data_IF_838892769344
#
_entry.id   IF_838892769344
#
_cell.length_a   1.000
_cell.length_b   1.000
_cell.length_c   1.000
_cell.angle_alpha   90.00
_cell.angle_beta   90.00
_cell.angle_gamma   90.00
#
_symmetry.space_group_name_H-M   'P 1'
#
loop_
_entity.id
_entity.type
_entity.pdbx_description
1 polymer ?
#
# COMPACT_ATOMS: atom_id res chain seq x y z
N UNK A 1 -16.83 -9.86 8.32
CA UNK A 1 -15.81 -8.80 8.36
C UNK A 1 -15.80 -7.66 9.93
N UNK A 2 -14.97 -7.19 10.32
CA UNK A 2 -15.39 -6.60 11.46
C UNK A 2 -14.14 -5.22 10.80
N UNK A 3 -14.32 -4.13 11.11
CA UNK A 3 -13.27 -2.97 10.43
C UNK A 3 -13.00 -2.59 12.12
N UNK A 4 -11.91 -1.70 11.48
CA UNK A 4 -11.26 -0.89 13.04
C UNK A 4 -12.53 -0.31 14.19
N UNK A 5 -13.51 0.47 13.05
CA UNK A 5 -14.30 0.98 13.38
C UNK A 5 -15.69 0.47 13.77
N UNK A 6 -15.61 -1.12 13.96
CA UNK A 6 -17.04 -1.83 14.58
C UNK A 6 -17.75 -2.29 13.23
N UNK A 7 -17.90 -1.46 12.37
CA UNK A 7 -18.62 -1.88 11.24
C UNK A 7 -18.82 -3.54 10.79
N UNK A 8 -19.79 -4.31 10.89
CA UNK A 8 -20.02 -5.56 10.87
C UNK A 8 -20.89 -6.17 9.62
N UNK A 9 -20.34 -6.46 8.34
CA UNK A 9 -20.88 -7.14 7.20
C UNK A 9 -20.80 -8.61 7.25
N UNK A 10 -21.43 -9.49 7.22
CA UNK A 10 -21.58 -10.73 6.77
C UNK A 10 -20.53 -11.15 5.55
N UNK A 11 -19.61 -11.96 5.99
CA UNK A 11 -18.62 -12.41 4.93
C UNK A 11 -18.31 -13.82 4.43
N UNK A 12 -18.48 -14.44 3.73
CA UNK A 12 -18.09 -15.88 3.63
C UNK A 12 -16.22 -15.89 3.47
N UNK A 13 -16.06 -16.99 4.18
CA UNK A 13 -14.21 -16.96 4.61
C UNK A 13 -13.98 -17.79 3.11
N UNK A 14 -12.66 -17.71 2.94
CA UNK A 14 -12.25 -18.72 1.75
C UNK A 14 -10.82 -18.79 1.28
N UNK A 15 -10.13 -19.30 1.30
CA UNK A 15 -8.91 -19.47 0.66
C UNK A 15 -8.47 -19.21 -0.75
N UNK A 16 -9.67 -19.10 -1.29
CA UNK A 16 -9.44 -19.30 -3.42
C UNK A 16 -10.63 -18.60 -3.29
N UNK A 17 -11.02 -17.65 -3.93
CA UNK A 17 -12.03 -16.94 -4.61
C UNK A 17 -12.71 -17.64 -5.75
N UNK A 18 -11.88 -18.29 -6.34
CA UNK A 18 -12.66 -19.45 -7.58
C UNK A 18 -13.95 -20.27 -6.95
N UNK A 19 -13.61 -20.71 -5.54
CA UNK A 19 -14.60 -21.86 -4.33
C UNK A 19 -15.40 -20.73 -4.56
N UNK A 20 -15.89 -19.71 -4.51
CA UNK A 20 -17.37 -19.12 -4.23
C UNK A 20 -17.90 -18.60 -5.75
N UNK A 21 -17.50 -19.26 -6.54
CA UNK A 21 -17.96 -18.69 -8.24
C UNK A 21 -19.09 -18.26 -7.99
N UNK A 22 -20.00 -19.94 -7.76
CA UNK A 22 -21.55 -19.66 -7.82
C UNK A 22 -22.30 -18.88 -7.09
N UNK A 23 -21.61 -18.45 -5.80
CA UNK A 23 -21.92 -17.49 -5.39
C UNK A 23 -21.99 -16.14 -5.78
N UNK A 24 -20.91 -15.98 -5.83
CA UNK A 24 -20.20 -14.51 -7.07
C UNK A 24 -21.43 -14.42 -7.88
N UNK A 25 -21.38 -15.30 -8.81
CA UNK A 25 -22.57 -15.42 -10.13
C UNK A 25 -23.91 -14.84 -9.36
N UNK A 26 -24.47 -14.87 -8.53
CA UNK A 26 -25.98 -14.67 -8.05
C UNK A 26 -25.74 -12.90 -7.40
N UNK A 27 -24.77 -12.40 -7.05
CA UNK A 27 -24.87 -11.10 -6.65
C UNK A 27 -24.36 -10.13 -7.57
N UNK A 28 -25.26 -8.38 -7.24
CA UNK A 28 -24.85 -7.74 -8.29
C UNK A 28 -23.43 -6.90 -8.47
N UNK A 29 -23.31 -6.84 -7.10
CA UNK A 29 -21.67 -6.27 -5.88
C UNK A 29 -20.92 -7.34 -5.63
N UNK A 30 -19.94 -7.46 -5.69
CA UNK A 30 -18.88 -8.11 -4.88
C UNK A 30 -17.20 -7.78 -4.31
N UNK A 31 -17.56 -7.76 -2.78
CA UNK A 31 -16.56 -6.86 -2.17
C UNK A 31 -15.84 -7.78 -1.62
N UNK A 32 -14.32 -8.01 -1.59
CA UNK A 32 -13.14 -8.45 -1.70
C UNK A 32 -12.31 -7.59 -0.36
N UNK A 33 -12.11 -7.85 0.24
CA UNK A 33 -11.21 -7.77 1.59
C UNK A 33 -10.02 -8.47 1.95
N UNK A 34 -9.20 -8.09 2.35
CA UNK A 34 -7.71 -8.38 2.18
C UNK A 34 -7.26 -9.27 1.31
N UNK A 35 -7.42 -8.82 -0.50
CA UNK A 35 -7.13 -9.38 -1.20
C UNK A 35 -6.16 -9.64 -1.49
N UNK A 36 -4.98 -9.62 -1.15
CA UNK A 36 -3.62 -9.71 -1.39
C UNK A 36 -3.29 -11.17 -0.73
N UNK A 37 -3.65 -11.93 -0.01
CA UNK A 37 -3.78 -13.22 0.46
C UNK A 37 -4.84 -14.35 -0.65
N UNK A 38 -5.37 -13.69 -1.53
CA UNK A 38 -6.06 -14.30 -2.41
C UNK A 38 -5.32 -14.79 -3.93
N UNK A 39 -4.39 -15.82 -3.87
CA UNK A 39 -3.85 -15.95 -5.38
C UNK A 39 -4.58 -15.49 -6.42
N UNK A 40 -5.39 -15.81 -6.43
CA UNK A 40 -6.99 -15.87 -7.68
C UNK A 40 -7.45 -14.42 -7.65
N UNK A 41 -7.06 -13.77 -6.71
CA UNK A 41 -8.02 -12.42 -7.35
C UNK A 41 -7.60 -11.71 -8.63
N UNK A 42 -6.75 -11.83 -9.04
CA UNK A 42 -6.72 -10.90 -10.68
C UNK A 42 -7.38 -11.71 -11.31
N UNK A 43 -7.67 -12.71 -11.62
CA UNK A 43 -8.44 -13.96 -12.47
C UNK A 43 -9.99 -13.44 -12.15
N UNK A 44 -9.89 -13.94 -10.93
CA UNK A 44 -11.16 -13.81 -10.54
C UNK A 44 -12.53 -12.59 -10.70
N UNK A 45 -11.72 -11.32 -10.29
CA UNK A 45 -11.85 -9.71 -10.53
C UNK A 45 -12.05 -9.70 -12.03
N UNK A 46 -10.83 -9.83 -12.72
CA UNK A 46 -11.24 -9.49 -14.62
C UNK A 46 -12.59 -10.47 -14.95
N UNK A 47 -12.70 -12.23 -14.60
CA UNK A 47 -13.58 -12.61 -14.91
C UNK A 47 -15.36 -11.85 -15.06
N UNK A 48 -15.20 -11.90 -13.17
CA UNK A 48 -16.47 -11.17 -12.82
C UNK A 48 -16.73 -9.78 -13.41
N UNK A 49 -15.71 -8.90 -13.75
CA UNK A 49 -15.95 -7.44 -14.20
C UNK A 49 -16.70 -7.76 -15.54
N UNK A 50 -15.97 -8.88 -16.40
CA UNK A 50 -16.63 -8.96 -17.66
C UNK A 50 -18.15 -9.50 -17.72
N UNK A 51 -18.44 -9.90 -16.88
CA UNK A 51 -19.62 -10.56 -16.44
C UNK A 51 -20.70 -9.64 -16.09
N UNK A 52 -20.21 -7.85 -16.19
CA UNK A 52 -21.04 -7.33 -15.65
C UNK A 52 -21.37 -7.04 -14.44
N UNK A 53 -20.17 -7.33 -13.18
CA UNK A 53 -20.13 -7.25 -11.71
C UNK A 53 -19.77 -6.46 -11.01
N UNK A 54 -20.09 -5.65 -10.13
CA UNK A 54 -19.18 -4.84 -9.58
C UNK A 54 -18.51 -5.31 -8.53
N UNK A 55 -16.90 -4.83 -8.43
CA UNK A 55 -16.15 -5.37 -8.03
C UNK A 55 -15.23 -4.47 -7.04
N UNK A 56 -15.42 -4.50 -5.70
CA UNK A 56 -14.63 -3.69 -4.53
C UNK A 56 -13.44 -4.52 -4.03
N UNK A 57 -12.33 -4.14 -4.06
CA UNK A 57 -11.19 -4.90 -3.55
C UNK A 57 -10.67 -4.07 -2.67
N UNK A 58 -10.59 -4.23 -1.18
CA UNK A 58 -9.52 -3.81 -0.64
C UNK A 58 -8.25 -4.12 -0.38
N UNK A 59 -6.81 -4.18 0.04
CA UNK A 59 -6.13 -4.85 -0.15
C UNK A 59 -4.56 -3.98 0.18
N UNK A 60 -3.51 -4.32 1.10
CA UNK A 60 -2.37 -4.07 1.09
C UNK A 60 -1.43 -4.18 0.02
N UNK A 61 -1.29 -3.10 -0.67
CA UNK A 61 -0.07 -2.76 -2.40
C UNK A 61 1.34 -3.16 -1.45
N UNK A 62 2.18 -3.49 -0.58
CA UNK A 62 2.83 -4.15 -0.24
C UNK A 62 3.41 -4.83 1.44
N UNK A 63 3.98 -5.55 1.10
CA UNK A 63 4.20 -5.76 2.12
C UNK A 63 5.53 -5.53 3.28
N UNK A 64 6.02 -5.64 4.52
CA UNK A 64 6.42 -4.82 5.78
C UNK A 64 7.77 -4.51 5.02
N UNK A 65 8.52 -5.11 3.81
CA UNK A 65 9.66 -4.97 3.01
C UNK A 65 9.71 -3.84 2.30
N UNK A 66 8.21 -3.30 1.74
CA UNK A 66 7.48 -2.30 0.52
C UNK A 66 7.96 -3.23 -0.56
N UNK A 67 7.68 -4.19 -0.84
CA UNK A 67 7.88 -5.33 -1.61
C UNK A 67 6.41 -5.38 -2.11
N UNK A 68 6.09 -5.72 -3.36
CA UNK A 68 4.68 -5.73 -3.57
C UNK A 68 4.10 -6.80 -3.22
N UNK A 69 2.89 -7.04 -2.49
CA UNK A 69 1.71 -7.90 -1.61
C UNK A 69 1.27 -9.11 -3.22
N UNK A 70 1.87 -10.44 -2.71
CA UNK A 70 1.33 -11.46 -3.93
C UNK A 70 0.98 -10.60 -4.81
N UNK A 71 -0.03 -11.20 -6.03
CA UNK A 71 -0.20 -10.22 -7.20
C UNK A 71 -0.92 -9.51 -7.41
N UNK A 72 -1.64 -8.57 -6.13
CA UNK A 72 -2.34 -7.68 -6.07
C UNK A 72 -2.24 -6.33 -6.92
N UNK A 73 -1.23 -5.74 -7.05
CA UNK A 73 -0.72 -4.96 -8.18
C UNK A 73 -0.98 -4.96 -9.44
N UNK A 74 -1.03 -6.21 -9.81
CA UNK A 74 -1.52 -6.74 -11.40
C UNK A 74 -2.90 -6.37 -11.81
N UNK A 75 -3.67 -5.96 -10.21
CA UNK A 75 -4.90 -5.51 -10.66
C UNK A 75 -5.10 -3.86 -11.15
N UNK A 76 -4.41 -3.22 -10.94
CA UNK A 76 -3.72 -1.71 -11.27
C UNK A 76 -3.95 -1.80 -12.88
N UNK A 77 -3.51 -1.92 -13.76
CA UNK A 77 -3.78 -1.51 -15.15
C UNK A 77 -5.61 -2.29 -15.42
N UNK A 78 -5.85 -3.37 -14.70
CA UNK A 78 -7.09 -3.44 -15.14
C UNK A 78 -8.58 -2.73 -14.39
N UNK A 79 -8.19 -2.19 -12.89
CA UNK A 79 -9.12 -1.50 -12.57
C UNK A 79 -9.36 0.25 -13.16
N UNK A 80 -10.76 0.21 -12.88
CA UNK A 80 -11.38 1.46 -13.64
C UNK A 80 -10.69 2.60 -12.36
N UNK A 81 -10.48 2.29 -11.20
CA UNK A 81 -10.33 3.34 -10.37
C UNK A 81 -9.63 2.55 -9.49
N UNK A 82 -8.66 3.07 -9.10
CA UNK A 82 -7.46 2.67 -7.67
C UNK A 82 -7.61 3.84 -6.70
N UNK A 83 -7.66 3.81 -5.47
CA UNK A 83 -7.04 4.78 -4.31
C UNK A 83 -6.25 4.20 -3.26
N UNK A 84 -5.56 5.07 -3.40
CA UNK A 84 -4.34 4.88 -2.35
C UNK A 84 -4.64 5.55 -1.04
N UNK A 85 -4.62 5.07 0.28
CA UNK A 85 -5.04 5.63 1.59
C UNK A 85 -4.18 5.50 2.58
N UNK A 86 -3.77 6.47 3.09
CA UNK A 86 -2.80 6.41 4.28
C UNK A 86 -3.36 6.24 5.69
N UNK A 87 -2.79 6.25 6.46
CA UNK A 87 -3.15 5.98 8.18
C UNK A 87 -2.29 7.25 8.63
N UNK A 88 -1.99 7.13 9.90
CA UNK A 88 -1.32 8.02 10.74
C UNK A 88 -0.33 7.51 11.25
N UNK A 89 0.84 8.06 10.59
CA UNK A 89 2.09 7.52 11.39
C UNK A 89 2.59 7.48 13.06
N UNK A 90 2.22 6.39 13.16
CA UNK A 90 2.94 5.63 14.88
C UNK A 90 3.80 6.49 15.66
N UNK A 91 5.07 7.16 14.58
CA UNK A 91 6.07 8.00 15.14
C UNK A 91 6.25 9.16 15.32
N UNK A 92 5.73 9.85 14.17
CA UNK A 92 5.78 11.32 13.90
C UNK A 92 4.12 11.96 13.67
N UNK A 93 3.17 11.36 13.02
CA UNK A 93 1.48 11.64 13.43
C UNK A 93 1.91 12.54 11.87
N UNK A 94 2.48 12.32 11.26
CA UNK A 94 2.17 13.00 9.57
C UNK A 94 1.31 11.23 8.94
N UNK A 95 1.02 12.29 7.45
CA UNK A 95 0.93 10.66 6.87
C UNK A 95 1.60 9.82 6.86
N UNK A 96 1.10 8.17 6.80
CA UNK A 96 1.78 7.15 6.58
C UNK A 96 1.38 6.04 6.04
N UNK A 97 2.10 5.80 5.05
CA UNK A 97 2.23 5.39 3.45
C UNK A 97 2.61 3.24 3.82
N UNK A 98 3.19 3.46 5.35
CA UNK A 98 4.00 1.86 4.63
C UNK A 98 3.16 1.33 5.93
N UNK A 99 3.55 -0.51 6.06
CA UNK A 99 3.24 -0.95 7.32
C UNK A 99 4.80 -1.00 7.64
N UNK A 100 5.24 -1.11 9.20
CA UNK A 100 6.62 -1.41 9.35
C UNK A 100 6.31 -2.37 10.26
N UNK A 101 7.13 -3.65 10.57
CA UNK A 101 6.84 -5.04 11.49
C UNK A 101 8.12 -4.16 12.65
N UNK A 102 7.50 -4.65 13.87
CA UNK A 102 8.34 -4.74 15.13
C UNK A 102 9.34 -5.37 15.46
N UNK A 103 8.75 -6.85 15.00
CA UNK A 103 9.07 -8.06 15.64
C UNK A 103 10.56 -8.53 14.71
N UNK A 104 11.13 -9.30 14.87
CA UNK A 104 12.23 -9.51 14.29
C UNK A 104 11.96 -11.11 13.16
N UNK A 105 10.86 -11.23 12.83
CA UNK A 105 10.39 -12.23 12.42
C UNK A 105 10.37 -12.35 10.32
N UNK A 106 10.94 -12.32 9.49
CA UNK A 106 11.17 -12.53 8.10
C UNK A 106 10.23 -12.51 7.31
N UNK A 107 9.04 -14.23 7.78
CA UNK A 107 8.11 -14.42 6.71
C UNK A 107 7.15 -13.06 6.40
N UNK A 108 6.55 -13.60 5.12
CA UNK A 108 5.89 -12.13 4.19
C UNK A 108 4.18 -12.48 5.65
N UNK A 109 3.77 -13.48 5.51
CA UNK A 109 2.49 -13.35 6.32
C UNK A 109 3.17 -14.08 7.86
N UNK A 110 2.90 -12.69 8.34
CA UNK A 110 2.57 -13.12 10.18
C UNK A 110 1.09 -12.54 10.49
N UNK A 111 0.25 -13.07 10.89
CA UNK A 111 -1.06 -12.59 11.49
C UNK A 111 -0.58 -12.11 12.80
N UNK A 112 -1.09 -10.61 12.88
CA UNK A 112 -0.66 -9.44 13.89
C UNK A 112 -1.23 -8.50 13.49
N UNK A 113 -1.93 -7.32 14.62
CA UNK A 113 -1.97 -5.88 14.50
C UNK A 113 -1.25 -5.06 14.82
N UNK A 114 -1.65 -4.11 15.83
CA UNK A 114 -0.81 -3.55 16.20
C UNK A 114 0.18 -3.28 17.20
N UNK A 115 0.30 -4.94 17.83
CA UNK A 115 0.87 -5.63 18.35
C UNK A 115 2.34 -5.99 18.02
N UNK A 116 2.05 -5.85 16.07
CA UNK A 116 3.53 -6.84 15.28
C UNK A 116 3.67 -5.72 14.00
N UNK A 117 2.71 -4.48 13.66
CA UNK A 117 2.97 -3.80 13.17
C UNK A 117 2.26 -2.19 13.37
N UNK A 118 3.54 -1.60 12.46
CA UNK A 118 3.08 0.00 13.01
C UNK A 118 2.93 0.70 11.29
N UNK A 119 1.72 1.80 11.39
CA UNK A 119 1.89 2.50 10.23
C UNK A 119 2.76 3.75 10.48
N UNK A 120 4.00 3.80 9.25
CA UNK A 120 4.87 4.44 9.24
C UNK A 120 4.66 5.80 8.18
N UNK A 121 5.70 6.76 8.24
CA UNK A 121 5.50 7.38 6.83
C UNK A 121 7.28 7.13 6.41
N UNK A 122 7.46 7.60 5.20
CA UNK A 122 8.64 7.53 4.47
C UNK A 122 9.66 7.17 5.49
N UNK A 123 10.48 8.40 6.12
CA UNK A 123 11.52 9.17 7.13
C UNK A 123 11.22 7.91 8.72
N UNK A 124 9.80 7.98 9.21
CA UNK A 124 10.12 7.01 10.39
C UNK A 124 10.70 5.65 9.50
N UNK A 125 10.10 5.20 8.89
CA UNK A 125 10.73 4.16 8.15
C UNK A 125 11.50 3.32 8.11
N UNK A 126 12.67 4.49 7.38
CA UNK A 126 13.85 4.38 7.21
C UNK A 126 15.19 4.81 8.20
N UNK A 127 13.92 4.66 9.34
CA UNK A 127 14.62 5.56 10.64
C UNK A 127 15.48 6.93 10.66
N UNK A 128 14.75 8.11 9.65
CA UNK A 128 15.61 9.05 9.79
C UNK A 128 14.86 9.97 10.69
N UNK A 129 14.57 9.35 11.80
CA UNK A 129 13.69 10.28 12.69
C UNK A 129 14.67 10.69 13.77
N UNK A 130 15.23 11.88 13.56
CA UNK A 130 16.18 12.38 14.86
C UNK A 130 15.29 12.53 16.43
N UNK A 131 15.29 11.85 17.15
CA UNK A 131 14.94 12.48 18.67
C UNK A 131 14.75 14.01 18.50
N UNK A 132 13.04 14.10 18.66
CA UNK A 132 13.05 15.38 18.75
C UNK A 132 12.97 15.65 20.29
N UNK A 133 14.40 16.12 21.04
CA UNK A 133 14.16 16.64 22.68
C UNK A 133 14.04 18.21 21.75
N UNK A 134 12.69 18.58 23.31
CA UNK A 134 12.43 19.58 22.78
C UNK A 134 13.19 20.56 22.96
N UNK A 135 13.67 21.78 21.15
CA UNK A 135 14.60 22.27 21.44
C UNK A 135 14.02 23.68 20.47
N UNK A 136 13.97 25.02 21.20
CA UNK A 136 13.63 25.46 20.29
C UNK A 136 14.29 25.97 18.95
N UNK A 137 13.38 26.44 17.99
CA UNK A 137 14.24 26.67 16.40
C UNK A 137 15.64 28.02 16.63
N UNK A 138 16.42 27.55 16.36
CA UNK A 138 17.82 27.88 15.61
C UNK A 138 17.13 28.41 14.55
N UNK A 139 17.81 29.60 14.32
CA UNK A 139 17.97 30.56 12.87
C UNK A 139 19.19 30.06 12.10
N UNK A 140 19.17 30.71 10.66
CA UNK A 140 20.48 30.92 9.51
C UNK A 140 21.15 29.53 9.09
N UNK A 141 21.48 29.43 8.40
CA UNK A 141 21.53 29.54 6.58
C UNK A 141 21.90 28.84 5.71
N UNK A 142 21.27 28.99 4.23
CA UNK A 142 21.68 28.05 3.23
C UNK A 142 23.44 28.31 2.64
N UNK A 143 23.95 27.05 2.45
CA UNK A 143 25.18 27.08 1.30
C UNK A 143 25.25 26.01 0.43
N UNK A 144 26.21 26.56 -0.51
CA UNK A 144 26.18 26.14 -1.90
C UNK A 144 26.36 25.26 -2.55
N UNK A 145 25.85 25.24 -4.20
CA UNK A 145 25.87 24.39 -5.16
C UNK A 145 27.18 24.04 -5.73
N UNK A 146 27.83 22.50 -5.84
CA UNK A 146 29.20 22.57 -6.95
C UNK A 146 28.56 21.54 -8.04
N UNK A 147 28.57 21.50 -9.02
CA UNK A 147 28.54 20.06 -10.15
C UNK A 147 29.70 19.75 -10.55
N UNK A 148 29.57 18.42 -11.28
CA UNK A 148 30.31 17.68 -12.56
C UNK A 148 30.30 16.15 -12.74
N UNK A 149 29.60 15.16 -13.47
CA UNK A 149 29.76 15.51 -15.08
C UNK A 149 29.79 13.91 -16.03
N UNK A 150 28.52 14.06 -17.01
CA UNK A 150 28.51 13.00 -18.18
C UNK A 150 29.05 11.34 -17.71
N UNK A 151 28.12 10.68 -18.80
CA UNK A 151 27.74 11.17 -19.48
C UNK A 151 26.70 9.76 -20.11
N UNK A 152 26.05 8.98 -20.64
CA UNK A 152 25.47 7.91 -21.84
C UNK A 152 24.17 7.82 -22.16
N UNK A 153 24.35 7.81 -23.56
CA UNK A 153 23.52 8.22 -24.74
C UNK A 153 22.86 6.93 -24.72
N UNK A 154 21.07 6.95 -25.13
CA UNK A 154 20.11 6.24 -25.88
C UNK A 154 19.09 6.30 -25.24
N UNK A 155 17.76 6.60 -26.49
CA UNK A 155 16.46 6.41 -26.45
C UNK A 155 15.98 7.99 -25.69
N UNK A 156 15.10 8.84 -26.14
CA UNK A 156 14.04 9.57 -25.35
C UNK A 156 14.61 9.92 -23.84
N UNK A 157 14.98 11.54 -23.69
CA UNK A 157 14.99 11.51 -22.48
C UNK A 157 14.24 11.61 -21.45
N UNK A 158 14.27 10.33 -20.10
CA UNK A 158 13.03 10.30 -19.53
C UNK A 158 13.12 11.86 -18.86
N UNK A 159 12.76 12.48 -18.53
CA UNK A 159 12.67 14.46 -17.97
C UNK A 159 12.58 14.14 -16.52
N UNK A 160 13.52 13.52 -15.66
CA UNK A 160 13.43 13.80 -14.06
C UNK A 160 13.04 15.53 -13.70
N UNK A 161 12.60 16.08 -13.12
CA UNK A 161 12.04 17.55 -12.51
C UNK A 161 12.72 17.52 -11.09
N UNK A 162 13.26 18.36 -10.72
CA UNK A 162 14.01 18.45 -9.38
C UNK A 162 13.05 19.47 -9.02
N UNK A 163 12.17 20.29 -9.69
CA UNK A 163 11.78 21.63 -8.59
C UNK A 163 10.68 21.63 -9.57
N UNK A 164 9.10 21.72 -8.95
CA UNK A 164 7.60 22.04 -9.06
C UNK A 164 7.60 23.07 -8.11
N UNK A 165 7.60 23.97 -9.26
CA UNK A 165 7.11 25.35 -8.58
C UNK A 165 5.75 24.88 -8.40
N UNK A 166 5.02 24.58 -7.30
CA UNK A 166 3.80 24.45 -7.30
C UNK A 166 2.99 25.85 -6.89
#
# INVERSE_FOLDING_TARGET
MATHDKNIMEAVPADRLGNLRSLALQACVIGIDEGQFFPDTVEFCEEMANLGKTIIVAALDGTFQRKPFGNILNLIPLAESVVKLHAVCMQCFKEAAYTKRIGAEQEVEVIGGVDKYQAVCRKCYGGLVVDKENSAPFRNETPQYIHTGKAVDSAVPRKLFSSLHL
#
